data_IF_756779293071
#
_entry.id   IF_756779293071
#
_cell.length_a   1.000
_cell.length_b   1.000
_cell.length_c   1.000
_cell.angle_alpha   90.00
_cell.angle_beta   90.00
_cell.angle_gamma   90.00
#
_symmetry.space_group_name_H-M   'P 1'
#
loop_
_entity.id
_entity.type
_entity.pdbx_description
1 polymer ?
#
# COMPACT_ATOMS: atom_id res chain seq x y z
N UNK A 1 -9.06 -3.42 22.32
CA UNK A 1 -8.61 -3.81 20.80
C UNK A 1 -8.92 -2.76 19.91
N UNK A 2 -8.08 -2.57 18.83
CA UNK A 2 -7.94 -1.46 18.17
C UNK A 2 -9.06 -2.01 17.10
N UNK A 3 -10.02 -0.94 16.41
CA UNK A 3 -10.82 -1.55 14.80
C UNK A 3 -10.23 -1.16 14.16
N UNK A 4 -9.57 -1.98 13.40
CA UNK A 4 -8.68 -2.11 12.22
C UNK A 4 -9.59 -1.70 10.88
N UNK A 5 -11.48 -1.85 11.03
CA UNK A 5 -11.63 -0.85 9.87
C UNK A 5 -11.73 0.74 10.05
N UNK A 6 -11.99 0.99 11.33
CA UNK A 6 -11.45 2.68 11.87
C UNK A 6 -10.26 3.08 11.44
N UNK A 7 -9.10 1.95 11.62
CA UNK A 7 -7.75 2.20 10.76
C UNK A 7 -7.62 2.50 9.67
N UNK A 8 -8.30 1.93 9.18
CA UNK A 8 -8.38 2.06 7.69
C UNK A 8 -8.92 2.42 6.67
N UNK A 9 -9.90 3.51 7.03
CA UNK A 9 -10.59 4.25 6.68
C UNK A 9 -9.44 6.05 7.47
N UNK A 10 -9.00 5.96 8.48
CA UNK A 10 -7.90 6.60 8.48
C UNK A 10 -6.76 6.78 7.69
N UNK A 11 -6.10 5.62 7.59
CA UNK A 11 -5.19 5.82 6.67
C UNK A 11 -5.21 5.69 5.65
N UNK A 12 -6.43 4.87 4.67
CA UNK A 12 -6.66 5.73 3.79
C UNK A 12 -6.99 7.11 2.81
N UNK A 13 -7.54 7.82 4.20
CA UNK A 13 -8.06 8.97 3.87
C UNK A 13 -6.61 9.79 3.77
N UNK A 14 -5.87 9.68 4.83
CA UNK A 14 -4.45 10.30 5.45
C UNK A 14 -3.48 10.15 3.90
N UNK A 15 -3.15 8.64 3.52
CA UNK A 15 -3.18 8.63 1.95
C UNK A 15 -3.15 9.47 0.45
N UNK A 16 -4.78 9.79 1.02
CA UNK A 16 -5.17 10.40 -0.17
C UNK A 16 -5.03 11.72 -0.41
N UNK A 17 -4.44 12.47 1.00
CA UNK A 17 -3.88 13.73 1.35
C UNK A 17 -2.57 13.52 1.33
N UNK A 18 -2.08 12.72 1.29
CA UNK A 18 -0.49 13.04 0.94
C UNK A 18 0.03 12.63 2.09
N UNK A 19 -0.44 12.09 3.11
CA UNK A 19 0.84 11.57 4.37
C UNK A 19 1.81 10.30 3.47
N UNK A 20 2.72 10.20 3.58
CA UNK A 20 3.91 9.30 3.42
C UNK A 20 3.96 7.83 3.91
N UNK A 21 3.08 7.96 5.61
CA UNK A 21 3.62 6.96 6.34
C UNK A 21 2.19 6.08 6.55
N UNK A 22 1.29 6.52 5.66
CA UNK A 22 -0.32 5.72 5.16
C UNK A 22 -0.28 4.94 4.62
N UNK A 23 0.36 4.60 3.39
CA UNK A 23 0.67 4.01 2.26
C UNK A 23 1.08 2.49 2.71
N UNK A 24 2.11 2.93 3.64
CA UNK A 24 2.91 1.81 4.20
C UNK A 24 1.98 0.83 5.19
N UNK A 25 1.22 1.49 6.05
CA UNK A 25 0.15 1.15 7.25
C UNK A 25 -0.93 0.03 6.19
N UNK A 26 -1.63 0.89 5.44
CA UNK A 26 -1.95 0.04 4.31
C UNK A 26 -1.81 -1.47 3.72
N UNK A 27 -0.38 -1.17 3.62
CA UNK A 27 0.05 -2.48 2.57
C UNK A 27 0.64 -3.27 3.83
N UNK A 28 0.70 -2.93 4.88
CA UNK A 28 0.78 -3.87 6.25
C UNK A 28 -0.53 -4.52 6.49
N UNK A 29 -1.76 -3.54 6.59
CA UNK A 29 -3.24 -4.18 6.82
C UNK A 29 -3.62 -5.22 5.46
N UNK A 30 -3.40 -4.91 4.75
CA UNK A 30 -3.53 -5.68 3.11
C UNK A 30 -2.65 -7.32 3.80
N UNK A 31 -1.41 -6.93 3.82
CA UNK A 31 -0.95 -8.43 3.98
C UNK A 31 -0.72 -9.41 5.19
N UNK A 32 -1.56 -8.61 6.39
CA UNK A 32 -2.09 -9.17 7.70
C UNK A 32 -3.36 -9.48 7.30
N UNK A 33 -4.04 -8.92 6.75
CA UNK A 33 -5.70 -9.07 6.51
C UNK A 33 -6.15 -8.84 8.12
N UNK A 34 -5.84 -7.43 8.34
CA UNK A 34 -6.52 -6.76 9.32
C UNK A 34 -7.69 -5.60 9.05
N UNK A 35 -8.45 -5.87 8.98
CA UNK A 35 -9.86 -4.91 8.87
C UNK A 35 -10.28 -5.08 7.01
N UNK A 36 -9.55 -5.38 6.60
CA UNK A 36 -9.58 -6.37 5.35
C UNK A 36 -9.20 -7.67 4.68
N UNK A 37 -9.87 -8.06 3.62
CA UNK A 37 -9.45 -9.43 3.04
C UNK A 37 -7.86 -9.48 2.94
N UNK A 38 -7.05 -10.43 3.05
CA UNK A 38 -5.48 -10.30 2.83
C UNK A 38 -5.50 -10.54 1.16
N UNK A 39 -4.19 -9.81 0.75
CA UNK A 39 -4.37 -9.59 -0.15
C UNK A 39 -3.43 -8.86 -0.85
N UNK A 40 -2.15 -9.74 -1.33
CA UNK A 40 -0.86 -9.14 -1.03
C UNK A 40 -0.16 -8.25 -2.72
N UNK A 41 -1.25 -8.55 -3.45
CA UNK A 41 -1.33 -7.32 -4.68
C UNK A 41 -1.81 -6.05 -4.17
N UNK A 42 -2.58 -5.95 -3.96
CA UNK A 42 -2.86 -4.40 -2.80
C UNK A 42 -1.61 -4.27 -1.80
N UNK A 43 -1.34 -4.97 -1.43
CA UNK A 43 -0.16 -4.53 -0.18
C UNK A 43 0.76 -4.26 -1.16
N UNK A 44 0.97 -5.08 -1.99
CA UNK A 44 2.53 -4.51 -2.66
C UNK A 44 2.33 -3.13 -3.78
N UNK A 45 1.08 -2.65 -4.00
CA UNK A 45 0.49 -1.69 -4.39
C UNK A 45 0.66 -0.72 -3.53
N UNK A 46 0.27 -0.43 -2.35
CA UNK A 46 0.64 0.42 -1.27
C UNK A 46 1.94 0.45 -0.67
N UNK A 47 2.65 -0.11 -0.67
CA UNK A 47 4.08 -0.26 -0.83
C UNK A 47 4.60 0.40 -1.50
N UNK A 48 4.11 0.20 -2.95
CA UNK A 48 4.96 1.02 -3.92
C UNK A 48 4.58 2.33 -3.75
N UNK A 49 3.61 2.51 -3.74
CA UNK A 49 3.42 3.86 -3.22
C UNK A 49 4.09 4.73 -2.20
N UNK A 50 4.01 4.16 -0.66
CA UNK A 50 4.86 4.29 0.18
C UNK A 50 6.31 4.95 -0.10
N UNK A 51 6.97 3.56 -1.23
CA UNK A 51 8.54 3.78 -1.49
C UNK A 51 8.41 5.11 -2.50
N UNK A 52 7.64 5.11 -3.42
CA UNK A 52 8.03 5.90 -4.42
C UNK A 52 7.79 7.74 -3.74
N UNK A 53 6.74 7.73 -2.52
CA UNK A 53 7.14 8.89 -2.08
C UNK A 53 7.78 9.50 -0.84
N UNK A 54 8.87 8.40 -1.06
CA UNK A 54 9.87 8.52 -0.06
C UNK A 54 10.16 7.78 1.35
N UNK A 55 9.15 6.48 1.48
CA UNK A 55 9.09 5.66 2.84
C UNK A 55 10.03 4.52 2.27
N UNK A 56 11.27 4.82 3.09
CA UNK A 56 11.97 3.91 2.96
C UNK A 56 11.74 2.62 3.22
N UNK A 57 10.99 2.66 4.64
CA UNK A 57 10.68 1.68 5.03
C UNK A 57 10.11 0.15 3.89
N UNK A 58 9.23 0.77 3.15
CA UNK A 58 8.32 0.15 2.08
C UNK A 58 9.18 -0.42 1.58
N UNK A 59 10.61 -0.38 1.23
CA UNK A 59 11.42 -1.24 0.19
C UNK A 59 11.40 -2.77 0.88
N UNK A 60 11.46 -2.55 2.00
CA UNK A 60 11.84 -4.27 2.74
C UNK A 60 10.50 -4.65 2.86
N UNK A 61 9.24 -4.10 2.66
CA UNK A 61 7.95 -4.76 2.73
C UNK A 61 7.47 -4.91 1.68
N UNK A 62 8.02 -4.31 0.34
CA UNK A 62 7.84 -4.73 -0.68
C UNK A 62 8.74 -5.94 -1.23
N UNK A 63 9.68 -6.42 -0.76
CA UNK A 63 10.93 -7.38 -0.74
C UNK A 63 10.14 -8.56 -0.49
N UNK A 64 9.63 -8.56 1.03
CA UNK A 64 8.93 -9.26 1.44
C UNK A 64 7.85 -10.09 0.98
N UNK A 65 6.89 -9.05 0.46
CA UNK A 65 6.03 -9.03 -0.87
C UNK A 65 5.83 -9.74 -2.45
N UNK A 66 6.98 -9.69 -2.57
CA UNK A 66 7.33 -10.04 -3.82
C UNK A 66 7.72 -11.14 -3.85
N UNK A 67 7.78 -12.06 -2.62
CA UNK A 67 7.96 -13.12 -2.85
C UNK A 67 6.53 -14.16 -2.58
N UNK A 68 5.63 -13.40 -2.60
CA UNK A 68 4.39 -14.30 -2.72
C UNK A 68 3.23 -13.69 -4.00
N UNK A 69 4.16 -13.36 -4.70
CA UNK A 69 3.55 -12.41 -6.02
C UNK A 69 4.48 -12.90 -7.26
N UNK A 70 3.85 -13.38 -8.51
CA UNK A 70 4.56 -13.61 -9.76
C UNK A 70 4.54 -12.12 -10.28
N UNK A 71 5.69 -12.27 -11.15
CA UNK A 71 6.38 -10.94 -12.27
C UNK A 71 5.13 -10.05 -12.66
N UNK A 72 4.34 -10.95 -13.40
CA UNK A 72 3.14 -10.29 -13.98
C UNK A 72 2.21 -9.32 -12.74
N UNK A 73 2.03 -10.17 -11.62
CA UNK A 73 1.04 -9.80 -10.45
C UNK A 73 1.65 -8.54 -9.93
N UNK A 74 3.13 -8.61 -9.76
CA UNK A 74 4.06 -7.30 -9.45
C UNK A 74 3.76 -6.42 -10.28
N UNK A 75 4.08 -6.82 -11.70
CA UNK A 75 3.83 -5.22 -12.52
C UNK A 75 2.08 -4.58 -12.87
N UNK A 76 1.14 -5.69 -12.26
CA UNK A 76 -0.13 -5.20 -12.53
C UNK A 76 -0.06 -4.07 -11.22
N UNK A 77 -0.11 -4.63 -10.19
CA UNK A 77 0.28 -3.80 -8.93
C UNK A 77 1.00 -2.46 -8.66
N UNK A 78 2.03 -2.43 -9.39
CA UNK A 78 3.10 -1.44 -10.07
C UNK A 78 2.61 -0.31 -11.27
N UNK A 79 1.87 -1.13 -11.91
CA UNK A 79 1.08 -0.42 -12.74
C UNK A 79 -0.09 0.61 -11.87
N UNK A 80 -0.99 -0.50 -11.00
CA UNK A 80 -1.84 0.11 -10.05
C UNK A 80 -1.36 1.96 -9.15
N UNK A 81 -0.28 1.54 -8.56
CA UNK A 81 0.28 2.10 -8.06
C UNK A 81 0.70 3.55 -8.95
N UNK A 82 1.40 3.38 -10.03
CA UNK A 82 1.62 4.97 -10.66
C UNK A 82 0.38 4.92 -10.78
N UNK A 83 -1.13 4.69 -11.03
CA UNK A 83 -2.44 4.97 -11.80
C UNK A 83 -2.72 5.95 -10.54
N UNK A 84 -2.99 5.27 -9.42
CA UNK A 84 -3.12 5.81 -7.96
C UNK A 84 -2.43 7.24 -7.51
N UNK A 85 -1.12 6.86 -7.74
CA UNK A 85 -0.31 8.36 -7.77
C UNK A 85 -0.70 9.66 -8.66
N UNK A 86 -1.30 8.93 -9.97
CA UNK A 86 -1.69 10.02 -10.57
C UNK A 86 -2.53 10.48 -10.28
N UNK A 87 -3.57 10.19 -9.44
CA UNK A 87 -4.84 10.21 -9.28
C UNK A 87 -4.92 11.01 -8.47
N UNK A 88 -4.35 11.42 -7.51
CA UNK A 88 -4.29 11.83 -6.20
C UNK A 88 -2.83 12.97 -5.90
N UNK A 89 -2.27 13.07 -6.39
CA UNK A 89 -1.21 13.77 -7.04
C UNK A 89 -1.84 15.18 -7.44
N UNK A 90 -2.91 15.20 -8.07
CA UNK A 90 -3.78 16.20 -8.75
C UNK A 90 -2.48 17.31 -9.07
N UNK A 91 -2.21 17.84 -9.66
CA UNK A 91 -1.27 18.70 -10.15
C UNK A 91 -1.78 19.73 -10.69
#
# INVERSE_FOLDING_TARGET
>A
PQDYRVALRWFSKAAGEGDVDAPFHLSEMYRLGKGVIKDYGLAYMYATIALLKGNINASQEREILSQFLTVPERKVAQDLAEHWLRKHENI
#
